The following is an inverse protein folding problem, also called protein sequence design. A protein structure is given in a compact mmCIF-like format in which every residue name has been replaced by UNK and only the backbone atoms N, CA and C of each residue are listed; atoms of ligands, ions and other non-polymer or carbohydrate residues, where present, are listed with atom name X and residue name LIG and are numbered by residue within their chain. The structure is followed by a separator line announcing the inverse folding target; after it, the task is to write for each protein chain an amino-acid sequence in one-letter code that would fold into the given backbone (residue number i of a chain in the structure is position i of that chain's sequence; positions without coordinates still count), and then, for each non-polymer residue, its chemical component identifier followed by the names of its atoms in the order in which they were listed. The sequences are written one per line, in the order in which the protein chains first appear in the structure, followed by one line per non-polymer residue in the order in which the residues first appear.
data_IF_393471934593
#
_entry.id   IF_393471934593
#
_cell.length_a   1.000
_cell.length_b   1.000
_cell.length_c   1.000
_cell.angle_alpha   90.00
_cell.angle_beta   90.00
_cell.angle_gamma   90.00
#
_symmetry.space_group_name_H-M   'P 1'
#
loop_
_entity.id
_entity.type
_entity.pdbx_description
1 polymer ?
#
# COMPACT_ATOMS: atom_id res chain seq x y z
N UNK A 1 20.22 13.37 0.74
CA UNK A 1 19.54 12.24 1.30
C UNK A 1 18.26 12.23 0.28
N UNK A 2 17.34 11.13 -0.17
CA UNK A 2 16.57 10.93 -1.00
C UNK A 2 15.86 10.22 -0.01
N UNK A 3 14.16 11.01 -0.31
CA UNK A 3 13.00 10.25 0.37
C UNK A 3 12.09 9.03 -0.71
N UNK A 4 11.71 8.21 0.18
CA UNK A 4 10.83 7.11 -0.62
C UNK A 4 9.59 6.87 0.21
N UNK A 5 8.91 6.54 -0.50
CA UNK A 5 7.74 5.65 0.25
C UNK A 5 7.86 4.82 0.91
N UNK A 6 7.68 4.56 2.46
CA UNK A 6 7.45 2.71 2.71
C UNK A 6 6.18 2.75 2.94
N UNK A 7 5.20 1.48 2.89
CA UNK A 7 4.26 1.07 3.34
C UNK A 7 4.35 -0.13 4.01
N UNK A 8 3.29 -0.12 4.97
CA UNK A 8 2.84 -1.66 6.17
C UNK A 8 2.00 -2.40 5.40
N UNK A 9 1.33 -2.19 4.01
CA UNK A 9 0.43 -2.45 3.61
C UNK A 9 0.42 -4.54 3.63
N UNK A 10 1.28 -4.71 3.32
CA UNK A 10 1.67 -6.70 3.68
C UNK A 10 1.30 -6.61 5.28
N UNK A 11 1.90 -6.26 5.93
CA UNK A 11 1.28 -5.81 7.83
C UNK A 11 -0.11 -5.91 8.24
N UNK A 12 -0.84 -4.91 7.38
CA UNK A 12 -2.39 -4.91 7.37
C UNK A 12 -3.18 -5.54 6.75
N UNK A 13 -2.70 -6.34 5.33
CA UNK A 13 -3.38 -7.31 4.35
C UNK A 13 -3.21 -8.46 5.77
N UNK A 14 -1.91 -8.65 6.44
CA UNK A 14 -1.99 -9.97 7.30
C UNK A 14 -3.32 -10.15 8.31
N UNK A 15 -3.33 -8.78 8.76
CA UNK A 15 -4.08 -8.73 9.83
C UNK A 15 -5.08 -9.14 9.86
N UNK A 16 -5.83 -8.56 8.42
CA UNK A 16 -7.38 -8.73 7.64
C UNK A 16 -6.95 -9.96 7.00
N UNK A 17 -5.85 -11.17 7.09
CA UNK A 17 -6.05 -12.58 6.40
C UNK A 17 -6.63 -12.33 4.77
N UNK A 18 -6.25 -11.03 4.29
CA UNK A 18 -6.40 -10.94 2.90
C UNK A 18 -5.13 -11.08 1.79
N UNK A 19 -5.33 -11.95 0.75
CA UNK A 19 -4.38 -11.92 0.06
C UNK A 19 -3.89 -10.53 -0.99
N UNK A 20 -3.27 -10.68 -1.55
CA UNK A 20 -2.73 -9.57 -2.54
C UNK A 20 -4.04 -9.68 -3.54
N UNK A 21 -4.92 -10.64 -4.38
CA UNK A 21 -5.46 -10.52 -5.00
C UNK A 21 -7.12 -10.40 -4.48
N UNK A 22 -7.01 -10.57 -3.35
CA UNK A 22 -8.68 -10.46 -2.40
C UNK A 22 -8.06 -8.80 -2.63
N UNK A 23 -7.08 -7.98 -2.03
CA UNK A 23 -7.07 -6.58 -1.47
C UNK A 23 -7.31 -6.01 -2.75
N UNK A 24 -6.81 -6.91 -4.03
CA UNK A 24 -7.11 -5.88 -5.04
C UNK A 24 -8.65 -5.93 -5.88
N UNK A 25 -9.24 -6.75 -5.27
CA UNK A 25 -10.51 -7.03 -5.68
C UNK A 25 -11.66 -5.85 -4.99
N UNK A 26 -11.18 -5.97 -3.75
CA UNK A 26 -11.96 -5.20 -2.34
C UNK A 26 -11.41 -3.39 -3.35
N UNK A 27 -10.50 -3.31 -3.31
CA UNK A 27 -9.98 -2.08 -3.81
C UNK A 27 -10.03 -1.38 -5.48
N UNK A 28 -10.51 -2.56 -6.47
CA UNK A 28 -11.08 -1.97 -7.58
C UNK A 28 -9.87 -1.96 -8.57
N UNK A 29 -8.68 -2.38 -8.27
CA UNK A 29 -7.41 -2.17 -8.92
C UNK A 29 -6.92 -4.05 -9.19
N UNK A 30 -5.60 -3.93 -10.35
CA UNK A 30 -4.98 -5.05 -10.31
C UNK A 30 -4.06 -5.67 -9.14
N UNK A 31 -4.00 -6.85 -9.11
CA UNK A 31 -3.07 -7.63 -8.14
C UNK A 31 -1.71 -7.17 -8.56
N UNK A 32 -1.37 -6.93 -9.46
CA UNK A 32 0.21 -6.46 -10.18
C UNK A 32 0.26 -5.21 -9.41
N UNK A 33 -0.85 -4.16 -9.53
CA UNK A 33 -0.42 -2.94 -8.91
C UNK A 33 -0.38 -2.83 -7.17
N UNK A 34 -0.88 -3.98 -7.09
CA UNK A 34 -1.02 -3.89 -5.32
C UNK A 34 0.31 -4.78 -5.00
N UNK A 35 0.68 -6.00 -5.95
CA UNK A 35 2.15 -6.22 -5.36
C UNK A 35 3.47 -5.51 -5.79
N UNK A 36 3.57 -4.13 -6.80
CA UNK A 36 4.05 -3.29 -7.05
C UNK A 36 4.59 -2.40 -5.83
N UNK A 37 2.92 -1.85 -5.47
CA UNK A 37 3.48 -0.95 -4.28
C UNK A 37 3.73 -1.73 -2.65
N UNK A 38 3.24 -2.74 -2.98
CA UNK A 38 4.33 -3.74 -1.80
C UNK A 38 5.46 -3.54 -1.68
N UNK A 39 6.33 -4.13 -3.41
CA UNK A 39 7.50 -4.06 -3.65
C UNK A 39 8.20 -2.67 -3.74
N UNK A 40 7.46 -1.91 -3.59
CA UNK A 40 8.22 -0.52 -3.22
C UNK A 40 8.38 -0.06 -4.85
N UNK A 41 7.79 -0.38 -6.08
CA UNK A 41 8.24 -0.28 -7.68
C UNK A 41 7.38 0.57 -7.81
N UNK A 42 6.43 1.08 -6.56
CA UNK A 42 5.21 2.14 -7.51
C UNK A 42 4.28 2.89 -6.10
N UNK A 43 4.29 3.95 -6.79
CA UNK A 43 4.14 5.01 -5.60
C UNK A 43 2.21 4.97 -6.24
N UNK A 44 1.22 5.06 -5.27
CA UNK A 44 0.45 4.87 -5.66
C UNK A 44 -0.72 6.58 -5.71
N UNK A 45 -1.64 6.30 -6.91
CA UNK A 45 -2.15 7.94 -6.46
C UNK A 45 -2.53 8.39 -5.19
N UNK A 46 -2.98 9.08 -5.32
CA UNK A 46 -4.02 9.87 -3.46
C UNK A 46 -5.12 9.27 -3.62
N UNK A 47 -5.85 8.63 -4.84
CA UNK A 47 -7.23 8.35 -4.81
C UNK A 47 -7.29 6.59 -4.60
N UNK A 48 -5.79 6.06 -5.24
CA UNK A 48 -6.04 4.48 -4.73
C UNK A 48 -5.22 4.46 -3.68
N UNK A 49 -4.40 5.33 -2.69
CA UNK A 49 -4.18 5.27 -1.33
C UNK A 49 -4.96 5.08 -0.43
N UNK A 50 -6.28 6.23 -0.83
CA UNK A 50 -7.59 6.33 -0.13
C UNK A 50 -8.38 4.91 0.20
N UNK A 51 -8.69 4.14 -1.46
CA UNK A 51 -9.04 3.20 -1.43
C UNK A 51 -8.82 1.84 -0.45
N UNK A 52 -7.07 1.95 -0.36
CA UNK A 52 -6.48 0.72 -0.14
C UNK A 52 -6.65 0.89 1.51
N UNK A 53 -6.68 2.34 1.73
CA UNK A 53 -6.43 2.31 3.16
C UNK A 53 -7.91 2.19 3.99
N UNK A 54 -9.15 2.90 3.16
CA UNK A 54 -10.77 2.03 3.49
C UNK A 54 -10.27 0.19 3.35
N UNK A 55 -9.74 0.11 2.48
CA UNK A 55 -9.83 -1.38 2.36
C UNK A 55 -9.25 -1.98 3.96
N UNK A 56 -8.66 -1.63 4.26
CA UNK A 56 -7.74 -2.05 5.09
C UNK A 56 -7.89 -1.28 6.21
N UNK A 57 -8.93 -0.96 6.62
CA UNK A 57 -9.39 0.09 7.65
C UNK A 57 -8.76 0.64 8.71
N UNK A 58 -7.62 1.09 7.69
CA UNK A 58 -6.54 2.22 8.27
C UNK A 58 -6.84 3.46 7.45
N UNK A 59 -5.92 4.29 8.46
CA UNK A 59 -5.58 5.76 7.92
C UNK A 59 -4.45 5.54 7.22
N UNK A 60 -4.46 6.40 5.58
CA UNK A 60 -3.47 6.56 4.52
C UNK A 60 -2.16 6.88 5.33
N UNK A 61 -2.03 7.49 6.55
CA UNK A 61 -0.46 8.07 7.12
C UNK A 61 -0.34 6.78 8.18
N UNK A 62 -1.05 5.40 8.65
CA UNK A 62 -0.77 4.44 8.82
C UNK A 62 -0.49 2.99 7.88
N UNK A 63 -0.69 3.62 6.81
CA UNK A 63 -0.48 2.39 5.87
C UNK A 63 0.92 3.01 4.84
N UNK A 64 0.66 4.25 5.15
CA UNK A 64 1.67 5.25 4.43
C UNK A 64 2.94 6.08 5.08
N UNK A 65 4.64 6.03 4.71
CA UNK A 65 4.86 7.05 5.60
C UNK A 65 6.29 7.59 4.43
N UNK A 66 6.77 8.32 4.77
CA UNK A 66 8.20 8.91 4.18
C UNK A 66 9.01 8.49 4.90
N UNK A 67 9.95 7.97 4.33
CA UNK A 67 11.54 7.66 4.65
C UNK A 67 12.67 8.36 3.66
N UNK A 68 13.54 8.89 4.81
CA UNK A 68 14.71 9.08 4.19
C UNK A 68 15.93 8.83 4.39
N UNK A 69 16.58 8.35 2.88
CA UNK A 69 17.66 6.83 2.80
C UNK A 69 18.49 8.19 2.84
N UNK A 70 19.90 7.94 2.96
CA UNK A 70 21.53 8.10 2.38
C UNK A 70 21.10 7.87 0.71
N UNK A 71 21.55 8.53 -0.19
CA UNK A 71 21.54 8.41 -1.61
C UNK A 71 22.92 7.59 -1.92
#
# INVERSE_FOLDING_TARGET
MTEHLTTTMKVQRARLDLTQAELAERAGVTRKSVNAIEAGHMVPSTLLALKLAKVLEVTVEELFAIELRPD
#
